data_IF_480880062223
#
_entry.id   IF_480880062223
#
_cell.length_a   1.000
_cell.length_b   1.000
_cell.length_c   1.000
_cell.angle_alpha   90.00
_cell.angle_beta   90.00
_cell.angle_gamma   90.00
#
_symmetry.space_group_name_H-M   'P 1'
#
loop_
_entity.id
_entity.type
_entity.pdbx_description
1 polymer ?
#
# COMPACT_ATOMS: atom_id res chain seq x y z
N UNK A 1 -1.90 66.16 -47.73
CA UNK A 1 -2.71 66.01 -46.47
C UNK A 1 -2.38 64.33 -46.73
N UNK A 2 -1.69 63.91 -45.77
CA UNK A 2 -1.34 62.11 -45.98
C UNK A 2 -1.46 61.83 -44.57
N UNK A 3 -2.28 61.07 -44.32
CA UNK A 3 -2.82 60.51 -42.84
C UNK A 3 -1.96 59.37 -43.06
N UNK A 4 -1.29 59.17 -41.72
CA UNK A 4 -0.69 57.75 -41.66
C UNK A 4 -1.36 57.25 -40.52
N UNK A 5 -1.61 55.59 -41.40
CA UNK A 5 -2.39 54.48 -40.38
C UNK A 5 -1.33 53.91 -39.06
N UNK A 6 -1.98 54.22 -38.02
CA UNK A 6 -0.41 53.16 -36.71
C UNK A 6 -1.59 51.55 -36.62
N UNK A 7 -0.52 50.92 -37.45
CA UNK A 7 -1.33 49.56 -37.20
C UNK A 7 -0.47 48.62 -35.74
N UNK A 8 -1.45 48.58 -35.39
CA UNK A 8 -1.42 48.01 -33.37
C UNK A 8 -1.30 46.21 -33.82
N UNK A 9 0.61 46.09 -33.85
CA UNK A 9 0.60 44.43 -33.63
C UNK A 9 0.10 44.07 -32.29
N UNK A 10 -1.44 43.54 -32.08
CA UNK A 10 -1.51 42.59 -30.70
C UNK A 10 -0.79 41.39 -31.44
N UNK A 11 0.15 41.32 -29.55
CA UNK A 11 1.04 40.12 -29.44
C UNK A 11 0.09 38.81 -29.18
N UNK A 12 -0.83 37.84 -29.94
CA UNK A 12 -1.75 36.99 -29.61
C UNK A 12 -0.64 35.94 -28.51
N UNK A 13 -0.79 36.25 -27.57
CA UNK A 13 0.13 34.93 -26.09
C UNK A 13 -0.90 33.33 -26.29
N UNK A 14 -0.35 33.06 -27.20
CA UNK A 14 -0.83 31.73 -27.38
C UNK A 14 -0.60 30.91 -25.53
N UNK A 15 -1.10 30.65 -25.03
CA UNK A 15 -1.19 30.20 -23.29
C UNK A 15 -1.27 28.52 -24.06
N UNK A 16 -0.36 27.79 -23.96
CA UNK A 16 -0.43 26.09 -24.30
C UNK A 16 -1.51 25.73 -22.90
N UNK A 17 -2.35 25.66 -22.74
CA UNK A 17 -3.32 24.83 -22.25
C UNK A 17 -2.47 23.52 -22.16
N UNK A 18 -1.74 23.21 -21.27
CA UNK A 18 -1.49 21.96 -20.83
C UNK A 18 -2.17 20.79 -20.56
N UNK A 19 -2.92 20.57 -21.41
CA UNK A 19 -3.92 19.26 -21.70
C UNK A 19 -3.24 18.26 -20.26
N UNK A 20 -4.32 18.40 -19.10
CA UNK A 20 -3.87 17.16 -18.84
C UNK A 20 -3.72 15.87 -19.39
N UNK A 21 -2.94 14.81 -19.30
CA UNK A 21 -3.21 13.60 -20.02
C UNK A 21 -3.50 13.07 -18.89
N UNK A 22 -4.41 12.43 -18.30
CA UNK A 22 -4.72 11.88 -17.23
C UNK A 22 -4.34 10.14 -18.44
N UNK A 23 -3.06 9.43 -17.77
CA UNK A 23 -3.13 8.05 -18.13
C UNK A 23 -1.85 7.44 -18.41
N UNK A 24 -1.02 8.71 -18.92
CA UNK A 24 0.57 8.33 -20.00
C UNK A 24 1.29 7.76 -18.63
N UNK A 25 1.56 6.77 -18.60
CA UNK A 25 2.81 6.18 -17.57
C UNK A 25 3.77 6.84 -17.68
N UNK A 26 4.79 7.31 -16.42
CA UNK A 26 5.53 8.54 -16.32
C UNK A 26 7.21 7.62 -16.18
N UNK A 27 6.69 6.28 -16.13
CA UNK A 27 7.78 5.08 -15.69
C UNK A 27 8.53 4.87 -17.32
N UNK A 28 9.70 4.55 -17.45
CA UNK A 28 10.31 4.83 -18.61
C UNK A 28 10.52 2.96 -18.32
N UNK A 29 10.59 2.43 -19.84
CA UNK A 29 10.86 0.63 -19.76
C UNK A 29 10.08 0.27 -18.34
N UNK A 30 9.23 0.66 -17.76
CA UNK A 30 8.73 -0.24 -17.08
C UNK A 30 8.40 -2.23 -17.43
N UNK A 31 8.16 -1.90 -18.34
CA UNK A 31 7.81 -2.97 -19.35
C UNK A 31 9.26 -4.09 -19.28
N UNK A 32 10.52 -3.38 -19.15
CA UNK A 32 11.53 -4.38 -19.48
C UNK A 32 11.88 -4.46 -20.49
N UNK A 33 11.28 -4.56 -21.69
CA UNK A 33 11.60 -4.54 -23.13
C UNK A 33 12.59 -4.08 -24.00
N UNK A 34 13.10 -3.03 -23.29
CA UNK A 34 14.46 -2.50 -23.78
C UNK A 34 15.71 -3.07 -23.24
N UNK A 35 15.14 -3.86 -21.95
CA UNK A 35 16.35 -4.63 -21.39
C UNK A 35 16.80 -3.62 -20.02
N UNK A 36 18.24 -3.67 -19.66
CA UNK A 36 19.06 -2.53 -18.70
C UNK A 36 18.77 -1.46 -18.56
N UNK A 37 18.00 -0.63 -18.71
CA UNK A 37 17.79 0.73 -19.11
C UNK A 37 16.17 0.94 -18.22
N UNK A 38 16.62 2.69 -17.94
CA UNK A 38 15.69 3.31 -17.78
C UNK A 38 15.49 3.70 -16.09
N UNK A 39 15.43 2.94 -15.10
CA UNK A 39 16.05 3.00 -13.73
C UNK A 39 17.72 2.65 -13.36
N UNK A 40 17.44 2.43 -11.72
CA UNK A 40 18.53 2.42 -11.12
C UNK A 40 18.38 1.81 -10.36
N UNK A 41 19.50 0.64 -9.79
CA UNK A 41 19.21 -0.77 -8.63
C UNK A 41 20.44 -0.65 -7.86
N UNK A 42 20.52 -1.10 -6.49
CA UNK A 42 21.56 -1.76 -5.88
C UNK A 42 21.81 -3.32 -5.78
N UNK A 43 21.18 -3.58 -6.89
CA UNK A 43 21.49 -4.73 -6.92
C UNK A 43 22.66 -5.30 -8.50
N UNK A 44 23.18 -6.21 -8.16
CA UNK A 44 24.36 -7.05 -9.72
C UNK A 44 23.53 -7.36 -10.33
N UNK A 45 24.25 -6.85 -11.81
CA UNK A 45 23.51 -7.14 -13.34
C UNK A 45 24.34 -8.81 -13.02
N UNK A 46 22.98 -9.48 -13.79
CA UNK A 46 24.18 -10.92 -14.39
C UNK A 46 23.47 -12.23 -13.88
N UNK A 47 24.44 -12.33 -13.03
CA UNK A 47 24.41 -14.19 -12.18
C UNK A 47 23.22 -14.30 -11.38
N UNK A 48 22.55 -14.61 -10.81
CA UNK A 48 21.39 -14.23 -10.53
C UNK A 48 21.42 -15.76 -8.65
N UNK A 49 22.67 -16.29 -9.50
CA UNK A 49 23.38 -17.62 -7.98
C UNK A 49 23.52 -17.08 -6.91
N UNK A 50 23.64 -15.77 -6.55
CA UNK A 50 23.78 -14.94 -5.53
C UNK A 50 22.94 -13.66 -5.20
N UNK A 51 22.27 -13.64 -3.72
CA UNK A 51 21.48 -12.82 -3.10
C UNK A 51 22.05 -11.86 -3.80
N UNK A 52 21.30 -10.90 -4.13
CA UNK A 52 21.71 -9.43 -4.62
C UNK A 52 21.58 -9.21 -5.88
N UNK A 53 21.39 -10.09 -6.52
CA UNK A 53 21.90 -10.24 -8.30
C UNK A 53 20.33 -10.32 -9.00
N UNK A 54 20.17 -9.63 -9.93
CA UNK A 54 19.50 -9.92 -10.88
C UNK A 54 19.38 -9.67 -12.53
N UNK A 55 18.93 -10.31 -13.06
CA UNK A 55 18.73 -10.39 -14.53
C UNK A 55 17.74 -9.55 -15.39
N UNK A 56 17.96 -9.40 -16.87
CA UNK A 56 16.68 -8.94 -17.45
C UNK A 56 16.75 -9.99 -18.84
N UNK A 57 15.31 -10.72 -18.91
CA UNK A 57 15.14 -11.64 -19.24
C UNK A 57 14.01 -12.22 -19.68
N UNK A 58 13.53 -13.31 -20.29
CA UNK A 58 11.64 -13.73 -20.82
C UNK A 58 11.50 -14.60 -19.90
N UNK A 59 12.17 -15.33 -19.06
CA UNK A 59 11.35 -16.10 -18.38
C UNK A 59 12.47 -16.97 -16.93
N UNK A 60 12.51 -16.63 -15.64
CA UNK A 60 13.35 -16.81 -14.45
C UNK A 60 14.06 -18.27 -15.02
N UNK A 61 13.55 -19.33 -15.25
CA UNK A 61 14.13 -20.30 -15.78
C UNK A 61 15.60 -20.73 -16.53
N UNK A 62 15.84 -19.49 -17.68
CA UNK A 62 16.65 -19.23 -18.39
C UNK A 62 17.66 -18.10 -18.07
N UNK A 63 17.69 -17.10 -17.04
CA UNK A 63 18.46 -16.56 -16.62
C UNK A 63 20.07 -17.09 -16.23
N UNK A 64 20.87 -16.06 -16.20
CA UNK A 64 21.92 -16.98 -15.70
C UNK A 64 22.22 -17.43 -14.69
N UNK A 65 22.60 -18.15 -14.18
CA UNK A 65 23.04 -18.82 -12.52
C UNK A 65 21.55 -19.17 -11.92
N UNK A 66 20.59 -19.49 -12.60
CA UNK A 66 18.80 -19.82 -12.47
C UNK A 66 19.22 -20.84 -11.07
N UNK A 67 18.36 -21.24 -10.17
CA UNK A 67 18.25 -22.34 -9.72
C UNK A 67 16.96 -23.66 -10.38
N UNK A 68 17.26 -24.77 -10.28
CA UNK A 68 17.04 -25.52 -11.15
C UNK A 68 15.15 -25.68 -10.95
N UNK A 69 14.88 -25.18 -9.74
CA UNK A 69 13.11 -25.11 -9.32
C UNK A 69 12.94 -23.74 -9.50
N UNK A 70 13.51 -23.04 -9.95
CA UNK A 70 12.43 -21.54 -11.02
C UNK A 70 11.79 -21.54 -11.97
N UNK A 71 10.71 -20.82 -11.75
CA UNK A 71 9.59 -21.12 -12.72
C UNK A 71 10.32 -21.34 -14.03
N UNK A 72 9.47 -21.87 -15.22
CA UNK A 72 9.50 -20.99 -16.99
C UNK A 72 8.35 -20.52 -17.32
N UNK A 73 8.10 -19.31 -16.05
CA UNK A 73 6.85 -18.45 -16.92
C UNK A 73 7.44 -17.60 -17.19
N UNK A 74 6.70 -17.29 -18.03
CA UNK A 74 6.63 -15.69 -19.06
C UNK A 74 6.63 -14.37 -18.49
N UNK A 75 6.96 -13.40 -19.27
CA UNK A 75 6.57 -12.29 -18.76
C UNK A 75 5.18 -11.94 -18.40
N UNK A 76 5.02 -10.59 -17.63
CA UNK A 76 3.49 -10.48 -17.30
C UNK A 76 2.77 -9.53 -18.98
N UNK A 77 3.74 -8.72 -19.32
CA UNK A 77 3.23 -8.11 -20.70
C UNK A 77 2.57 -8.99 -21.68
N UNK A 78 3.66 -9.69 -22.28
CA UNK A 78 3.40 -10.68 -22.98
C UNK A 78 3.20 -12.32 -23.34
N UNK A 79 3.73 -13.04 -22.28
CA UNK A 79 4.17 -14.12 -21.95
C UNK A 79 5.36 -14.44 -22.21
N UNK A 80 6.07 -13.48 -23.18
CA UNK A 80 7.41 -14.32 -23.97
C UNK A 80 8.83 -12.74 -24.11
N UNK A 81 7.64 -11.44 -23.49
CA UNK A 81 8.90 -10.47 -23.77
C UNK A 81 9.75 -11.07 -22.41
N UNK A 82 10.06 -9.64 -21.55
CA UNK A 82 11.08 -9.57 -20.73
C UNK A 82 10.51 -8.58 -19.35
N UNK A 83 11.41 -9.53 -18.27
CA UNK A 83 10.94 -9.08 -17.12
C UNK A 83 12.07 -8.97 -16.14
N UNK A 84 11.93 -8.46 -15.25
CA UNK A 84 13.11 -8.03 -14.23
C UNK A 84 13.59 -9.44 -13.30
N UNK A 85 14.60 -10.26 -13.37
CA UNK A 85 14.37 -11.32 -12.39
C UNK A 85 15.36 -11.35 -11.36
N UNK A 86 14.90 -11.62 -9.99
CA UNK A 86 15.81 -10.90 -8.85
C UNK A 86 16.06 -12.41 -7.83
N UNK A 87 16.98 -12.42 -7.71
CA UNK A 87 17.59 -13.19 -6.60
C UNK A 87 17.43 -12.13 -5.19
N UNK A 88 16.55 -12.35 -3.71
CA UNK A 88 17.03 -11.19 -2.95
C UNK A 88 18.02 -11.11 -2.11
N UNK A 89 18.12 -9.81 -1.93
CA UNK A 89 19.64 -9.27 -1.31
C UNK A 89 19.13 -9.64 0.03
N UNK A 90 20.29 -10.57 0.79
CA UNK A 90 20.40 -10.89 2.38
C UNK A 90 20.85 -9.81 3.33
N UNK A 91 20.96 -8.29 2.71
CA UNK A 91 21.62 -6.89 3.28
C UNK A 91 20.05 -6.29 3.13
N UNK A 92 19.44 -5.72 4.39
CA UNK A 92 18.55 -5.21 4.20
C UNK A 92 18.40 -3.78 3.85
N UNK A 93 17.31 -2.60 2.88
CA UNK A 93 17.64 -2.04 2.15
C UNK A 93 18.23 -1.69 1.02
N UNK A 94 18.55 -2.88 0.67
CA UNK A 94 19.11 -2.86 -1.02
C UNK A 94 18.10 -2.05 -1.66
N UNK A 95 18.13 -1.33 -2.61
CA UNK A 95 17.06 -0.86 -3.60
C UNK A 95 17.01 -1.59 -4.88
N UNK A 96 16.07 -2.39 -5.22
CA UNK A 96 15.21 -3.32 -6.22
C UNK A 96 15.52 -2.57 -7.54
N UNK A 97 15.05 -1.53 -7.17
CA UNK A 97 14.17 -0.53 -8.65
C UNK A 97 14.20 0.62 -8.17
N UNK A 98 15.01 2.00 -9.29
CA UNK A 98 14.21 3.02 -8.68
C UNK A 98 14.44 4.13 -9.83
N UNK A 99 13.18 5.14 -10.16
CA UNK A 99 13.67 5.78 -11.06
C UNK A 99 12.80 7.23 -10.36
N UNK A 100 13.29 8.31 -11.26
CA UNK A 100 12.79 9.54 -10.87
C UNK A 100 11.79 9.93 -12.32
N UNK A 101 10.83 10.89 -11.66
CA UNK A 101 9.86 11.32 -12.44
C UNK A 101 9.36 12.58 -12.52
N UNK A 102 9.48 13.40 -13.40
CA UNK A 102 8.36 14.99 -13.29
C UNK A 102 7.05 14.69 -13.11
N UNK A 103 6.21 15.27 -12.08
CA UNK A 103 5.15 15.35 -11.48
C UNK A 103 4.47 16.63 -11.37
N UNK A 104 3.07 16.67 -11.85
CA UNK A 104 2.57 17.90 -11.35
C UNK A 104 1.92 18.21 -10.20
N UNK A 105 2.61 19.37 -9.01
CA UNK A 105 1.91 19.73 -7.84
C UNK A 105 0.63 19.67 -7.51
N UNK A 106 -0.12 18.83 -6.60
CA UNK A 106 -1.27 19.00 -6.30
C UNK A 106 -2.13 18.00 -7.09
N UNK A 107 -1.45 17.06 -7.38
CA UNK A 107 -1.72 15.82 -8.37
C UNK A 107 -1.96 14.65 -7.68
N UNK A 108 -2.69 13.42 -7.35
CA UNK A 108 -2.55 12.08 -7.32
C UNK A 108 -2.41 11.48 -8.52
N UNK A 109 -1.46 10.82 -7.99
CA UNK A 109 -0.76 9.71 -9.27
C UNK A 109 -1.13 8.22 -8.24
N UNK A 110 -1.03 7.08 -9.07
CA UNK A 110 -1.35 5.88 -8.93
C UNK A 110 0.31 5.43 -9.56
N UNK A 111 1.08 4.40 -8.48
CA UNK A 111 2.07 3.42 -8.72
C UNK A 111 1.61 2.33 -8.71
N UNK A 112 2.26 1.14 -9.86
CA UNK A 112 1.79 -0.28 -9.52
C UNK A 112 2.93 -0.74 -10.43
N UNK A 113 3.15 -2.22 -10.07
CA UNK A 113 3.86 -3.02 -10.58
C UNK A 113 2.95 -4.37 -10.54
N UNK A 114 3.48 -5.19 -11.30
CA UNK A 114 3.12 -6.52 -11.66
C UNK A 114 4.89 -7.52 -10.47
N UNK A 115 4.12 -8.40 -9.72
CA UNK A 115 5.29 -9.20 -8.94
C UNK A 115 4.37 -10.78 -9.02
N UNK A 116 5.79 -11.69 -9.23
CA UNK A 116 5.56 -12.83 -8.95
C UNK A 116 6.69 -13.53 -8.70
N UNK A 117 6.30 -14.22 -7.64
CA UNK A 117 7.00 -15.37 -6.93
C UNK A 117 8.01 -16.40 -7.97
N UNK A 118 8.84 -16.61 -8.03
CA UNK A 118 9.65 -17.48 -9.10
C UNK A 118 10.10 -18.80 -8.27
N UNK A 119 9.82 -19.00 -6.96
CA UNK A 119 10.70 -20.45 -6.33
C UNK A 119 9.53 -21.17 -6.07
N UNK A 120 9.02 -22.33 -6.37
CA UNK A 120 8.12 -23.23 -5.71
C UNK A 120 7.75 -23.78 -4.83
N UNK A 121 9.16 -23.52 -3.95
CA UNK A 121 8.96 -24.01 -2.34
C UNK A 121 8.81 -23.27 -1.25
N UNK A 122 8.68 -21.78 -1.54
CA UNK A 122 9.10 -20.74 -0.65
C UNK A 122 8.32 -20.51 0.44
N UNK A 123 9.49 -20.60 1.60
CA UNK A 123 8.76 -20.35 2.90
C UNK A 123 8.45 -18.82 3.10
N UNK A 124 9.35 -18.33 2.60
CA UNK A 124 9.96 -16.90 2.76
C UNK A 124 9.31 -16.15 1.62
N UNK A 125 8.21 -15.13 1.57
CA UNK A 125 7.79 -14.50 0.80
C UNK A 125 8.51 -13.20 0.40
N UNK A 126 8.83 -13.16 -0.91
CA UNK A 126 9.44 -10.96 -1.32
C UNK A 126 8.49 -10.45 -0.39
N UNK A 127 8.71 -9.60 0.22
CA UNK A 127 7.96 -8.06 0.76
C UNK A 127 8.86 -6.89 -0.09
N UNK A 128 8.29 -6.27 -0.83
CA UNK A 128 8.46 -5.27 -1.90
C UNK A 128 8.01 -3.61 -0.55
N UNK A 129 8.78 -2.98 -0.13
CA UNK A 129 8.09 -1.66 0.29
C UNK A 129 8.86 -0.24 -1.03
N UNK A 130 7.57 0.60 -1.04
CA UNK A 130 7.20 1.84 -2.13
C UNK A 130 7.59 2.73 -0.93
N UNK A 131 8.73 3.26 -1.68
CA UNK A 131 8.95 4.73 -1.22
C UNK A 131 8.56 5.48 -2.24
N UNK A 132 8.30 7.39 -2.04
CA UNK A 132 8.10 8.12 -2.92
C UNK A 132 8.95 9.54 -2.13
N UNK A 133 9.59 10.05 -2.71
CA UNK A 133 10.46 11.37 -2.41
C UNK A 133 11.19 10.80 -0.64
N UNK A 134 11.37 9.79 -0.71
CA UNK A 134 11.96 9.06 0.67
C UNK A 134 11.18 8.61 1.77
N UNK A 135 9.68 9.08 1.48
CA UNK A 135 8.43 8.51 2.05
C UNK A 135 8.07 7.18 2.21
N UNK A 136 7.46 6.16 3.00
CA UNK A 136 7.14 5.26 2.78
C UNK A 136 5.22 4.93 1.74
N UNK A 137 5.57 4.85 1.29
CA UNK A 137 3.96 4.75 0.75
C UNK A 137 2.61 3.84 0.89
N UNK A 138 3.55 2.40 0.77
CA UNK A 138 3.50 1.05 1.22
C UNK A 138 3.96 0.24 1.50
N UNK A 139 3.76 -1.38 1.05
CA UNK A 139 4.90 -2.28 0.82
C UNK A 139 3.66 -3.66 0.53
N UNK A 140 4.10 -4.64 0.15
CA UNK A 140 3.29 -5.67 -0.28
C UNK A 140 4.09 -7.00 -0.59
N UNK A 141 2.92 -7.75 -0.28
CA UNK A 141 4.07 -9.52 -0.26
C UNK A 141 3.52 -9.96 -1.89
N UNK A 142 4.55 -10.04 -2.28
CA UNK A 142 4.41 -11.26 -3.47
C UNK A 142 4.41 -12.71 -3.35
N UNK A 143 2.96 -12.54 -4.12
CA UNK A 143 2.25 -14.45 -3.81
C UNK A 143 2.93 -15.61 -3.87
N UNK A 144 2.59 -16.27 -2.77
CA UNK A 144 3.68 -17.96 -3.33
C UNK A 144 3.26 -18.41 -4.80
N UNK A 145 4.63 -18.97 -6.01
CA UNK A 145 4.28 -19.68 -6.42
C UNK A 145 3.67 -21.09 -6.09
N UNK A 146 2.96 -21.25 -7.33
CA UNK A 146 1.96 -22.80 -7.20
C UNK A 146 2.43 -23.13 -8.73
N UNK A 147 3.03 -24.68 -8.29
CA UNK A 147 3.85 -25.35 -9.67
C UNK A 147 2.08 -25.46 -10.56
N UNK A 148 0.51 -25.78 -9.83
CA UNK A 148 -0.26 -25.52 -10.64
C UNK A 148 -1.15 -24.53 -11.67
N UNK A 149 -0.54 -23.09 -10.55
CA UNK A 149 -0.76 -21.45 -11.31
C UNK A 149 0.31 -21.18 -12.28
N UNK A 150 1.69 -21.73 -12.48
CA UNK A 150 2.66 -21.13 -13.68
C UNK A 150 3.33 -20.56 -13.53
N UNK A 151 3.69 -19.41 -11.80
CA UNK A 151 4.34 -18.26 -11.22
C UNK A 151 3.03 -17.29 -11.87
N UNK A 152 1.90 -17.20 -10.67
CA UNK A 152 1.05 -16.34 -10.48
C UNK A 152 1.63 -14.00 -10.59
N UNK A 153 1.20 -13.70 -11.82
CA UNK A 153 1.54 -12.49 -11.58
C UNK A 153 0.46 -12.04 -10.83
N UNK A 154 0.47 -10.87 -9.41
CA UNK A 154 -0.31 -10.21 -9.29
C UNK A 154 0.09 -9.04 -9.18
N UNK A 155 -0.74 -7.96 -9.42
CA UNK A 155 -0.88 -6.38 -9.46
C UNK A 155 -1.09 -5.55 -7.62
N UNK A 156 0.11 -5.20 -7.99
CA UNK A 156 0.11 -4.36 -6.46
C UNK A 156 -0.10 -2.93 -6.99
N UNK A 157 -0.66 -2.00 -6.64
CA UNK A 157 -1.09 -0.59 -6.39
C UNK A 157 -1.56 0.19 -5.04
N UNK A 158 -0.66 1.26 -5.11
CA UNK A 158 -0.36 2.18 -4.71
C UNK A 158 -0.53 3.66 -4.64
N UNK A 159 -1.17 4.68 -4.37
CA UNK A 159 -1.90 6.17 -4.37
C UNK A 159 -0.31 6.95 -3.80
N UNK A 160 -0.51 8.01 -4.01
CA UNK A 160 0.44 8.95 -3.89
C UNK A 160 -0.38 10.23 -4.36
N UNK A 161 -0.02 11.50 -3.62
CA UNK A 161 -0.40 12.61 -3.49
C UNK A 161 1.12 13.76 -3.76
N UNK A 162 1.18 14.33 -4.29
CA UNK A 162 2.13 14.89 -5.25
C UNK A 162 2.58 16.23 -4.51
N UNK A 163 1.17 16.76 -3.42
CA UNK A 163 1.46 18.12 -2.87
C UNK A 163 2.24 19.10 -3.78
N UNK A 164 3.49 19.77 -2.64
CA UNK A 164 3.85 20.45 -3.56
C UNK A 164 5.24 20.28 -4.32
N UNK A 165 5.57 18.97 -4.63
CA UNK A 165 6.17 18.50 -5.05
C UNK A 165 6.34 18.34 -6.47
N UNK A 166 7.28 18.03 -7.97
CA UNK A 166 7.28 18.70 -9.00
C UNK A 166 8.06 17.70 -9.82
N UNK A 167 8.65 16.73 -8.59
CA UNK A 167 9.78 15.75 -8.78
C UNK A 167 8.87 14.10 -7.79
N UNK A 168 9.31 12.89 -8.41
CA UNK A 168 8.63 11.80 -7.73
C UNK A 168 10.18 11.26 -8.18
N UNK A 169 10.73 10.54 -7.01
CA UNK A 169 11.76 9.88 -6.99
C UNK A 169 11.05 8.37 -5.46
N UNK A 170 11.08 6.81 -7.00
CA UNK A 170 10.22 5.85 -6.69
C UNK A 170 11.28 5.05 -6.49
N UNK A 171 10.88 4.27 -5.61
CA UNK A 171 11.85 3.66 -4.99
C UNK A 171 10.84 1.99 -4.10
N UNK A 172 11.47 0.80 -4.72
CA UNK A 172 11.42 -0.37 -4.38
C UNK A 172 12.35 -1.10 -3.86
N UNK A 173 11.98 -1.50 -2.54
CA UNK A 173 12.97 -2.26 -1.73
C UNK A 173 12.30 -3.35 -1.23
N UNK A 174 13.23 -4.67 -1.00
CA UNK A 174 12.81 -5.85 -0.75
C UNK A 174 13.03 -5.75 0.94
N UNK A 175 11.97 -5.87 1.56
CA UNK A 175 12.53 -5.91 3.20
C UNK A 175 12.78 -7.53 3.81
N UNK A 176 12.59 -8.52 2.73
CA UNK A 176 12.89 -9.52 3.22
C UNK A 176 14.61 -9.61 3.23
N UNK A 177 14.71 -10.62 4.22
CA UNK A 177 16.98 -10.89 3.90
C UNK A 177 16.83 -11.82 3.94
N UNK A 178 15.71 -12.84 3.78
CA UNK A 178 16.12 -14.28 3.73
C UNK A 178 16.75 -14.85 2.55
N UNK A 179 17.86 -15.55 2.91
CA UNK A 179 19.16 -16.15 1.91
C UNK A 179 18.38 -17.29 0.71
N UNK A 180 17.28 -17.82 1.20
CA UNK A 180 16.83 -18.66 -0.06
C UNK A 180 15.40 -18.73 -0.02
N UNK A 181 14.67 -18.01 -0.64
CA UNK A 181 13.50 -18.17 -0.44
C UNK A 181 12.60 -16.80 -0.89
N UNK A 182 13.23 -15.55 -0.96
CA UNK A 182 12.92 -14.46 -1.17
C UNK A 182 13.02 -13.91 -2.71
N UNK A 183 13.00 -14.70 -3.87
CA UNK A 183 13.51 -14.88 -5.39
C UNK A 183 11.96 -13.95 -6.09
N UNK A 184 12.50 -13.31 -6.86
CA UNK A 184 11.06 -12.62 -7.39
C UNK A 184 11.30 -12.34 -9.03
N UNK A 185 10.07 -12.27 -9.77
CA UNK A 185 9.92 -11.10 -10.93
C UNK A 185 9.58 -9.67 -11.00
N UNK A 186 9.60 -8.75 -11.36
CA UNK A 186 8.81 -7.25 -11.60
C UNK A 186 8.30 -7.40 -13.14
N UNK A 187 7.83 -6.68 -13.69
CA UNK A 187 6.87 -6.15 -15.08
C UNK A 187 5.79 -5.43 -14.76
N UNK A 188 5.84 -4.54 -16.00
CA UNK A 188 4.52 -3.73 -15.95
C UNK A 188 4.59 -2.27 -14.85
N UNK A 189 5.84 -2.32 -14.51
CA UNK A 189 5.66 -0.74 -12.81
C UNK A 189 5.30 0.22 -14.04
N UNK A 190 4.31 0.66 -12.78
CA UNK A 190 3.34 2.13 -13.65
C UNK A 190 3.09 3.52 -12.68
N UNK A 191 3.94 4.59 -13.12
CA UNK A 191 3.54 5.62 -12.10
C UNK A 191 2.45 6.26 -13.82
N UNK A 192 1.28 7.13 -12.58
CA UNK A 192 0.37 7.49 -13.83
C UNK A 192 -0.26 8.67 -13.04
N UNK A 193 -0.71 9.81 -13.39
CA UNK A 193 -1.71 10.67 -12.83
C UNK A 193 -2.90 9.99 -12.87
N UNK A 194 -3.86 10.02 -11.48
CA UNK A 194 -4.96 9.00 -11.85
C UNK A 194 -6.06 10.37 -11.78
N UNK A 195 -6.84 9.99 -13.16
CA UNK A 195 -7.54 10.77 -13.79
C UNK A 195 -8.21 11.58 -13.29
N UNK A 196 -8.34 12.88 -12.65
CA UNK A 196 -9.42 13.93 -12.47
C UNK A 196 -10.45 14.35 -13.61
N UNK A 197 -11.57 13.44 -13.61
CA UNK A 197 -13.07 14.11 -14.40
C UNK A 197 -12.42 15.39 -14.31
N UNK A 198 -12.34 15.84 -15.24
CA UNK A 198 -12.75 17.41 -14.90
C UNK A 198 -13.94 17.57 -15.33
N UNK A 199 -14.17 18.44 -14.04
CA UNK A 199 -15.46 18.89 -13.79
C UNK A 199 -15.45 20.32 -14.46
N UNK A 200 -16.35 20.39 -15.65
CA UNK A 200 -16.65 21.84 -16.76
C UNK A 200 -16.65 23.22 -15.30
N UNK A 201 -16.21 24.25 -16.02
CA UNK A 201 -16.36 25.55 -15.66
C UNK A 201 -17.59 25.77 -15.30
N UNK A 202 -18.27 26.30 -14.46
CA UNK A 202 -19.64 26.89 -13.89
C UNK A 202 -20.14 26.71 -12.76
N UNK A 203 -19.85 28.23 -11.59
CA UNK A 203 -20.83 28.41 -10.39
C UNK A 203 -20.01 28.35 -9.46
N UNK A 204 -19.31 29.15 -8.60
CA UNK A 204 -18.87 29.43 -7.48
C UNK A 204 -20.23 28.68 -6.54
N UNK A 205 -19.48 27.54 -5.41
CA UNK A 205 -20.53 27.06 -4.72
C UNK A 205 -19.83 27.51 -3.02
N UNK A 206 -20.63 27.70 -2.22
CA UNK A 206 -19.99 27.84 -0.54
C UNK A 206 -19.58 27.06 -0.06
N UNK A 207 -18.64 27.37 0.51
CA UNK A 207 -18.10 26.03 1.23
C UNK A 207 -18.37 25.25 2.08
N UNK A 208 -18.56 23.95 2.06
CA UNK A 208 -19.27 23.05 3.06
C UNK A 208 -19.33 21.58 2.19
N UNK A 209 -18.32 20.87 1.80
CA UNK A 209 -18.66 19.91 1.82
C UNK A 209 -17.98 18.87 1.68
N UNK A 210 -17.56 18.01 2.46
CA UNK A 210 -16.24 16.47 2.75
C UNK A 210 -16.54 15.93 1.52
N UNK A 211 -15.02 15.89 0.61
CA UNK A 211 -15.12 15.47 -0.33
C UNK A 211 -15.49 13.53 -0.63
N UNK A 212 -16.19 13.74 -1.65
CA UNK A 212 -16.79 11.74 -1.76
C UNK A 212 -15.16 11.44 -1.65
N UNK A 213 -15.26 10.17 -0.47
CA UNK A 213 -14.09 9.10 -0.21
C UNK A 213 -15.39 7.88 -0.45
N UNK A 214 -14.84 7.10 -1.96
CA UNK A 214 -15.63 6.31 -2.31
C UNK A 214 -15.63 5.22 -0.73
N UNK A 215 -16.17 4.60 -0.68
CA UNK A 215 -17.09 3.83 0.37
C UNK A 215 -16.41 2.80 0.71
N UNK A 216 -15.22 2.52 1.74
CA UNK A 216 -14.58 1.68 2.33
C UNK A 216 -15.68 0.19 2.64
N UNK A 217 -15.24 -1.11 1.42
CA UNK A 217 -16.25 -2.09 1.29
C UNK A 217 -15.05 -3.23 1.95
N UNK A 218 -15.44 -3.93 2.73
CA UNK A 218 -15.06 -5.22 3.00
C UNK A 218 -15.88 -6.73 3.08
N UNK A 219 -15.14 -7.38 2.28
CA UNK A 219 -15.76 -8.96 1.55
C UNK A 219 -15.77 -9.67 3.56
N UNK A 220 -14.81 -9.49 4.00
CA UNK A 220 -14.27 -10.28 5.37
C UNK A 220 -16.02 -10.35 6.43
N UNK A 221 -16.17 -11.38 6.72
CA UNK A 221 -17.34 -11.81 7.17
C UNK A 221 -16.94 -11.43 8.85
N UNK A 222 -17.44 -10.81 9.34
CA UNK A 222 -16.94 -10.23 10.84
C UNK A 222 -18.53 -10.59 11.58
N UNK A 223 -17.87 -10.98 12.86
CA UNK A 223 -19.25 -11.32 13.99
C UNK A 223 -18.11 -11.49 14.94
N UNK A 224 -19.09 -10.45 15.64
CA UNK A 224 -18.82 -10.40 16.89
C UNK A 224 -20.28 -10.53 18.39
N UNK A 225 -19.53 -11.18 19.68
CA UNK A 225 -20.98 -11.78 20.42
C UNK A 225 -20.27 -11.10 21.76
N UNK A 226 -21.49 -10.71 22.23
CA UNK A 226 -21.53 -9.94 24.16
C UNK A 226 -21.46 -10.92 24.77
N UNK A 227 -21.17 -10.74 26.16
CA UNK A 227 -21.10 -11.66 27.20
C UNK A 227 -21.91 -12.69 27.53
N UNK A 228 -22.88 -13.00 26.67
CA UNK A 228 -24.35 -14.06 26.68
C UNK A 228 -24.00 -14.71 25.62
N UNK A 229 -23.30 -14.72 24.84
CA UNK A 229 -23.02 -15.33 23.57
C UNK A 229 -24.24 -14.75 22.39
N UNK A 230 -24.59 -13.39 22.70
CA UNK A 230 -25.52 -13.13 21.99
C UNK A 230 -24.83 -12.56 20.46
N UNK A 231 -25.09 -12.64 19.13
CA UNK A 231 -24.48 -11.74 18.08
C UNK A 231 -25.43 -10.30 18.02
N UNK A 232 -23.99 -9.50 17.82
CA UNK A 232 -24.11 -8.34 17.42
C UNK A 232 -24.67 -7.86 16.33
N UNK A 233 -25.27 -7.07 15.83
CA UNK A 233 -25.69 -6.82 14.57
C UNK A 233 -24.72 -5.61 13.64
N UNK A 234 -23.74 -6.08 13.83
CA UNK A 234 -22.90 -4.63 13.33
C UNK A 234 -23.35 -3.90 11.48
N UNK A 235 -22.90 -2.88 11.16
CA UNK A 235 -23.16 -2.02 10.21
C UNK A 235 -21.91 -2.23 9.24
N UNK A 236 -21.72 -1.96 8.22
CA UNK A 236 -20.60 -2.38 7.47
C UNK A 236 -19.05 -1.09 7.72
N UNK A 237 -19.60 -0.11 8.49
CA UNK A 237 -18.32 1.09 9.05
C UNK A 237 -17.76 -0.11 10.10
N UNK A 238 -18.78 -0.27 10.91
CA UNK A 238 -18.49 -0.85 12.26
C UNK A 238 -17.68 -2.32 12.62
N UNK A 239 -17.92 -3.03 11.03
CA UNK A 239 -17.47 -4.16 10.92
C UNK A 239 -16.00 -3.74 10.49
N UNK A 240 -15.54 -2.55 9.86
CA UNK A 240 -14.23 -2.11 9.37
C UNK A 240 -13.83 -1.45 10.51
N UNK A 241 -13.96 -0.88 11.49
CA UNK A 241 -13.64 -0.63 12.87
C UNK A 241 -13.06 -1.77 13.79
N UNK A 242 -14.46 -3.03 13.76
CA UNK A 242 -13.78 -3.39 14.29
C UNK A 242 -12.17 -4.77 14.05
N UNK A 243 -12.23 -4.78 12.63
CA UNK A 243 -11.09 -5.68 12.00
C UNK A 243 -9.76 -4.69 12.39
N UNK A 244 -10.47 -3.08 12.32
CA UNK A 244 -9.03 -2.47 12.53
C UNK A 244 -8.76 -2.43 13.91
N UNK A 245 -9.60 -2.46 14.53
CA UNK A 245 -9.47 -2.83 16.35
C UNK A 245 -8.42 -3.90 16.96
N UNK A 246 -8.83 -4.91 15.84
CA UNK A 246 -8.30 -6.63 16.02
C UNK A 246 -6.81 -6.30 15.28
N UNK A 247 -6.83 -5.59 14.50
CA UNK A 247 -4.73 -5.81 14.07
C UNK A 247 -4.47 -4.51 14.88
N UNK A 248 -4.84 -3.74 15.24
CA UNK A 248 -4.53 -2.91 16.60
C UNK A 248 -3.34 -4.07 17.30
N UNK A 249 -4.14 -4.53 18.28
CA UNK A 249 -4.14 -5.65 18.99
C UNK A 249 -2.89 -6.23 18.88
N UNK A 250 -3.15 -7.05 17.70
CA UNK A 250 -2.16 -7.85 17.22
C UNK A 250 -0.30 -6.95 16.83
N UNK A 251 -0.42 -5.86 16.08
CA UNK A 251 0.06 -4.89 16.27
C UNK A 251 0.94 -4.58 17.54
N UNK A 252 0.51 -4.31 18.49
CA UNK A 252 0.92 -4.10 19.90
C UNK A 252 1.26 -5.41 20.54
N UNK A 253 1.35 -6.96 20.08
CA UNK A 253 1.87 -7.63 20.71
C UNK A 253 3.31 -7.68 19.99
N UNK A 254 2.96 -7.72 19.10
CA UNK A 254 4.51 -7.90 17.94
C UNK A 254 4.96 -7.01 18.76
N UNK A 255 4.73 -5.28 18.80
CA UNK A 255 5.83 -4.21 19.58
C UNK A 255 5.82 -4.89 20.62
N UNK A 256 5.56 -5.39 21.88
CA UNK A 256 5.82 -6.05 23.16
C UNK A 256 6.69 -7.14 22.93
N UNK A 257 6.67 -8.07 21.62
CA UNK A 257 7.82 -8.92 21.38
C UNK A 257 8.58 -8.61 20.67
N UNK A 258 9.10 -7.84 19.37
CA UNK A 258 10.04 -7.53 18.91
C UNK A 258 11.22 -6.22 19.51
N UNK A 259 10.25 -4.97 19.99
CA UNK A 259 10.81 -3.77 20.07
C UNK A 259 11.28 -3.71 21.58
N UNK A 260 10.48 -4.47 22.70
CA UNK A 260 9.81 -4.87 23.99
C UNK A 260 9.50 -3.68 24.84
N UNK A 261 8.68 -2.69 23.95
CA UNK A 261 7.62 -1.65 24.39
C UNK A 261 6.37 -1.17 23.47
N UNK A 262 5.31 -0.77 24.23
CA UNK A 262 3.90 -0.06 23.03
C UNK A 262 4.13 0.77 22.46
N UNK A 263 3.58 0.38 21.47
CA UNK A 263 3.82 1.75 20.43
C UNK A 263 2.36 2.68 19.95
N UNK A 264 2.72 3.41 20.21
CA UNK A 264 1.98 4.66 19.07
C UNK A 264 0.69 4.65 17.75
N UNK A 265 -0.23 4.91 17.75
CA UNK A 265 -0.56 4.46 16.45
C UNK A 265 -0.21 5.25 15.41
N UNK A 266 0.64 6.22 15.36
CA UNK A 266 1.60 6.78 14.37
C UNK A 266 2.81 5.54 14.41
N UNK A 267 3.10 5.28 15.27
CA UNK A 267 4.01 3.74 15.47
C UNK A 267 3.58 2.29 14.58
N UNK A 268 2.44 2.41 14.83
CA UNK A 268 1.88 1.44 13.78
C UNK A 268 1.29 0.99 12.68
N UNK A 269 0.82 2.69 12.34
CA UNK A 269 0.37 3.25 11.02
C UNK A 269 1.80 2.78 10.22
N UNK A 270 2.61 3.88 10.20
CA UNK A 270 4.06 4.13 10.08
C UNK A 270 5.19 2.72 9.92
N UNK A 271 4.88 1.90 10.40
CA UNK A 271 5.69 0.61 11.49
C UNK A 271 6.50 1.24 11.86
N UNK A 272 7.01 0.21 12.58
CA UNK A 272 8.59 0.46 13.08
C UNK A 272 9.42 -0.29 12.21
N UNK A 273 10.79 0.55 12.01
CA UNK A 273 12.09 -0.06 11.65
C UNK A 273 12.33 -1.65 11.63
N UNK A 274 11.50 -2.10 11.84
CA UNK A 274 11.61 -3.58 12.13
C UNK A 274 11.20 -4.72 10.86
N UNK A 275 12.44 -5.59 11.00
CA UNK A 275 12.18 -6.43 9.40
C UNK A 275 11.47 -7.29 9.87
N UNK A 276 10.58 -6.90 10.72
CA UNK A 276 9.61 -8.30 10.92
C UNK A 276 7.98 -8.13 11.51
N UNK A 277 8.22 -6.86 10.93
CA UNK A 277 6.52 -5.98 10.93
C UNK A 277 6.07 -6.24 10.10
N UNK A 278 4.91 -7.16 10.19
CA UNK A 278 3.85 -7.56 8.81
C UNK A 278 2.88 -6.65 8.57
N UNK A 279 3.03 -5.20 8.40
CA UNK A 279 1.97 -4.01 8.42
C UNK A 279 0.91 -4.45 7.26
N UNK A 280 1.52 -5.14 6.43
CA UNK A 280 0.89 -5.65 4.77
C UNK A 280 -0.36 -5.91 5.13
N UNK A 281 -1.00 -6.31 6.23
CA UNK A 281 -2.08 -6.70 6.75
C UNK A 281 -3.36 -5.22 6.79
N UNK A 282 -2.93 -4.50 6.86
CA UNK A 282 -3.40 -2.83 7.00
C UNK A 282 -3.49 -2.20 5.82
N UNK A 283 -3.93 -2.82 4.86
CA UNK A 283 -4.33 -1.78 3.37
C UNK A 283 -4.91 -0.36 3.73
N UNK A 284 -5.04 0.29 4.90
CA UNK A 284 -6.33 1.08 5.18
C UNK A 284 -5.33 2.46 6.02
N UNK A 285 -5.49 3.36 6.06
CA UNK A 285 -5.06 4.67 6.23
C UNK A 285 -6.18 5.14 7.71
N UNK A 286 -6.16 4.82 8.92
CA UNK A 286 -7.00 5.17 9.92
C UNK A 286 -7.78 6.95 9.89
N UNK A 287 -6.35 7.52 9.48
CA UNK A 287 -6.89 9.18 9.28
C UNK A 287 -7.80 9.42 8.02
N UNK A 288 -7.89 8.52 7.57
CA UNK A 288 -9.10 9.13 6.24
C UNK A 288 -10.27 8.23 6.76
N UNK A 289 -10.42 7.52 7.66
CA UNK A 289 -12.15 6.82 8.06
C UNK A 289 -13.17 7.86 7.80
N UNK A 290 -13.90 8.30 6.92
CA UNK A 290 -14.59 9.31 7.20
C UNK A 290 -15.72 8.81 8.41
N UNK A 291 -16.00 7.07 8.98
CA UNK A 291 -16.69 7.10 9.99
C UNK A 291 -16.16 7.30 11.31
N UNK A 292 -14.89 7.09 11.01
CA UNK A 292 -14.11 7.56 12.82
C UNK A 292 -12.70 7.34 13.41
N UNK A 293 -12.24 7.93 14.29
CA UNK A 293 -11.16 8.75 15.03
C UNK A 293 -11.09 7.28 15.45
N UNK A 294 -9.39 6.89 15.36
CA UNK A 294 -9.28 5.89 16.11
C UNK A 294 -8.08 6.67 17.02
N UNK A 295 -7.66 6.00 18.05
CA UNK A 295 -6.31 6.76 18.57
C UNK A 295 -6.03 5.16 19.58
N UNK A 296 -4.69 5.54 20.07
CA UNK A 296 -3.86 4.71 20.63
C UNK A 296 -3.35 5.25 21.64
N UNK A 297 -3.27 5.08 23.16
CA UNK A 297 -2.72 5.59 24.57
C UNK A 297 -2.19 4.84 25.22
N UNK A 298 -0.64 5.06 25.12
CA UNK A 298 0.12 4.30 25.98
C UNK A 298 0.22 4.53 27.89
N UNK A 299 -0.39 3.44 28.65
CA UNK A 299 -0.60 3.08 29.68
C UNK A 299 0.42 2.91 30.72
N UNK A 300 1.34 3.31 30.79
CA UNK A 300 2.26 2.50 31.63
C UNK A 300 2.76 1.15 31.10
N UNK A 301 2.42 0.07 31.40
CA UNK A 301 2.44 -1.00 31.11
C UNK A 301 2.10 -1.89 30.02
N UNK A 302 0.70 -1.16 29.84
CA UNK A 302 -0.70 -1.13 29.25
C UNK A 302 -0.40 -0.54 27.80
N UNK A 303 -1.70 -0.80 27.36
CA UNK A 303 -2.00 0.18 26.34
C UNK A 303 -3.53 0.30 26.19
N UNK A 304 -4.44 1.11 25.51
CA UNK A 304 -5.86 1.13 25.24
C UNK A 304 -5.78 2.01 24.14
N UNK A 305 -6.77 1.56 23.10
CA UNK A 305 -7.18 1.92 21.75
C UNK A 305 -8.38 2.35 21.68
N UNK A 306 -9.26 3.19 21.01
CA UNK A 306 -10.68 3.71 20.77
C UNK A 306 -10.59 4.01 19.24
N UNK A 307 -12.19 3.40 18.75
CA UNK A 307 -12.75 3.70 17.61
C UNK A 307 -13.91 4.43 18.04
N UNK A 308 -13.73 5.88 17.76
CA UNK A 308 -14.73 7.20 17.85
C UNK A 308 -15.31 7.03 16.95
N UNK A 309 -16.98 7.25 17.00
CA UNK A 309 -17.46 7.35 15.74
C UNK A 309 -17.91 9.04 15.62
N UNK A 310 -17.05 9.54 14.15
CA UNK A 310 -17.45 10.68 14.40
C UNK A 310 -19.18 11.12 13.49
N UNK A 311 -19.87 9.96 13.65
CA UNK A 311 -21.20 10.41 13.01
C UNK A 311 -22.17 9.68 13.95
N UNK A 312 -23.63 10.24 14.33
CA UNK A 312 -24.93 10.06 15.32
C UNK A 312 -25.31 8.53 14.65
N UNK A 313 -25.67 7.51 15.10
CA UNK A 313 -26.10 6.22 14.71
C UNK A 313 -25.25 5.19 14.92
N UNK A 314 -23.99 5.33 14.89
CA UNK A 314 -23.08 4.21 14.42
C UNK A 314 -22.14 4.00 16.10
N UNK A 315 -21.91 2.50 16.03
CA UNK A 315 -21.01 2.47 17.74
C UNK A 315 -20.07 2.21 17.19
N UNK A 316 -19.33 2.82 18.87
CA UNK A 316 -17.81 2.99 19.33
C UNK A 316 -17.63 1.49 19.72
N UNK A 317 -16.43 1.70 19.27
CA UNK A 317 -15.14 0.80 20.18
C UNK A 317 -14.03 0.92 20.92
N UNK A 318 -14.09 -0.15 22.32
CA UNK A 318 -12.68 0.28 22.79
C UNK A 318 -11.75 -1.18 23.13
N UNK A 319 -11.04 -0.92 23.07
CA UNK A 319 -10.05 -2.28 23.79
C UNK A 319 -8.87 -1.36 24.63
N UNK A 320 -8.97 -2.58 25.83
CA UNK A 320 -8.03 -2.54 26.62
C UNK A 320 -6.71 -3.41 27.09
N UNK A 321 -5.74 -2.90 26.40
CA UNK A 321 -4.68 -4.05 26.47
C UNK A 321 -4.03 -4.16 28.12
N UNK A 322 -3.81 -3.32 28.79
CA UNK A 322 -3.45 -3.34 29.99
C UNK A 322 -3.44 -4.55 31.23
N UNK A 323 -4.29 -5.45 30.76
CA UNK A 323 -4.43 -6.30 32.26
C UNK A 323 -4.49 -7.67 31.20
N UNK A 324 -3.22 -8.13 30.09
CA UNK A 324 -3.00 -9.69 30.03
C UNK A 324 -2.64 -10.02 28.58
N UNK A 325 -2.63 -11.27 27.89
CA UNK A 325 -1.84 -11.30 26.69
C UNK A 325 -3.53 -11.43 25.86
N UNK A 326 -4.31 -11.32 26.42
CA UNK A 326 -5.65 -11.03 24.89
C UNK A 326 -6.49 -9.50 26.09
N UNK A 327 -6.22 -8.32 25.18
CA UNK A 327 -7.29 -7.74 25.54
C UNK A 327 -8.38 -7.76 25.94
N UNK A 328 -9.14 -6.71 26.35
CA UNK A 328 -10.39 -6.91 26.43
C UNK A 328 -11.08 -5.84 25.80
N UNK A 329 -12.27 -6.26 25.10
CA UNK A 329 -12.81 -5.62 24.18
C UNK A 329 -14.21 -4.96 24.05
N UNK A 330 -14.85 -3.86 23.68
CA UNK A 330 -16.03 -3.37 24.66
C UNK A 330 -16.71 -2.44 23.80
N UNK A 331 -17.92 -2.64 23.28
CA UNK A 331 -19.17 -2.21 22.26
C UNK A 331 -20.02 -0.84 22.95
N UNK A 332 -20.68 -0.15 22.20
CA UNK A 332 -21.49 0.92 22.74
C UNK A 332 -22.54 1.17 21.41
N UNK A 333 -23.08 0.68 21.77
CA UNK A 333 -24.24 0.56 19.81
C UNK A 333 -24.56 2.22 19.49
N UNK A 334 -24.29 3.09 20.27
CA UNK A 334 -24.43 4.60 19.42
C UNK A 334 -23.36 5.37 20.44
N UNK A 335 -22.48 6.35 19.74
CA UNK A 335 -21.44 7.08 20.36
C UNK A 335 -20.10 5.87 20.70
N UNK A 336 -19.32 6.67 21.43
CA UNK A 336 -18.11 6.33 21.83
C UNK A 336 -18.23 5.24 23.07
N UNK A 337 -17.00 4.36 22.57
CA UNK A 337 -17.25 3.09 24.01
C UNK A 337 -16.16 3.52 24.49
N UNK A 338 -15.97 2.95 26.38
CA UNK A 338 -15.68 2.80 27.03
C UNK A 338 -15.23 1.43 27.68
N UNK A 339 -14.51 1.43 28.39
CA UNK A 339 -14.48 0.44 29.39
C UNK A 339 -15.53 -0.27 30.55
N UNK A 340 -16.35 0.77 30.63
CA UNK A 340 -18.12 0.67 31.12
C UNK A 340 -19.10 0.44 30.28
N UNK A 341 -18.58 0.27 29.20
CA UNK A 341 -19.82 -0.26 28.26
C UNK A 341 -19.82 -2.13 28.27
N UNK A 342 -20.15 -2.93 27.02
CA UNK A 342 -20.82 -4.07 26.90
C UNK A 342 -19.15 -4.31 26.47
N UNK A 343 -18.71 -5.40 27.50
CA UNK A 343 -17.87 -6.49 26.85
C UNK A 343 -18.35 -7.48 25.90
N UNK A 344 -17.08 -7.40 25.03
CA UNK A 344 -17.70 -8.44 23.88
C UNK A 344 -16.52 -9.70 24.69
N UNK A 345 -17.42 -11.11 24.03
CA UNK A 345 -16.67 -12.44 24.57
C UNK A 345 -15.98 -13.22 23.34
N UNK A 346 -16.53 -12.62 22.40
CA UNK A 346 -15.85 -13.10 21.58
C UNK A 346 -15.99 -11.87 19.81
N UNK A 347 -14.80 -11.70 19.34
CA UNK A 347 -14.32 -11.08 17.95
C UNK A 347 -14.02 -12.23 16.81
N UNK A 348 -15.13 -12.86 15.62
CA UNK A 348 -14.37 -13.25 14.66
C UNK A 348 -14.34 -12.53 13.58
N UNK A 349 -13.07 -12.64 13.10
CA UNK A 349 -13.04 -11.84 11.24
C UNK A 349 -12.31 -13.13 10.22
N UNK A 350 -12.75 -13.79 9.49
CA UNK A 350 -12.81 -14.35 8.55
C UNK A 350 -12.66 -13.74 6.95
N UNK A 351 -11.86 -13.95 5.85
CA UNK A 351 -11.49 -13.56 4.76
C UNK A 351 -10.69 -12.31 4.35
N UNK A 352 -10.68 -11.98 3.54
CA UNK A 352 -9.79 -10.36 3.29
C UNK A 352 -10.18 -9.24 3.66
N UNK A 353 -8.71 -8.84 4.60
CA UNK A 353 -9.16 -7.86 5.95
C UNK A 353 -9.71 -6.06 5.02
N UNK A 354 -9.21 -6.07 3.58
CA UNK A 354 -9.43 -4.78 2.63
C UNK A 354 -9.24 -5.15 1.56
N UNK A 355 -10.39 -4.57 0.71
CA UNK A 355 -10.04 -4.02 -0.47
C UNK A 355 -10.39 -2.75 -0.61
N UNK A 356 -9.66 -2.06 -0.88
CA UNK A 356 -9.75 -0.42 -1.52
C UNK A 356 -10.26 -0.71 -2.93
N UNK A 357 -10.96 -0.55 -3.74
CA UNK A 357 -11.55 0.17 -4.86
C UNK A 357 -11.25 1.09 -5.26
#
# INVERSE_FOLDING_TARGET
>A
MAFGVLGVAGLMAMALAAEAQGGQNLVINGDFEKGNTGFTTGYTLGDVSNPGGYSIGPTPATAPGAFADWCNCGDHTTGTGKMMIVNGATTPGVTVWEEAVQVTPSTEYSFSYWGAEVDHDSSSLPHLLLKINGRVIGASDIPQYSPDNGGKWENHTFRWNSGTSQTADLVLIDQNTDSGWNDFALDDISFSASGSVASGAGAAVPAGNAANSEPITTHAQVSVKDMKGAEIPLKQEEKIAVMFMQAIGSMEDDCDRHLNKRCSLAELVAGPNSPSWNIGRLKYDPARDPNYRYTVTITGRGWVASATPQHAGIGGFFVDGSRGMIPDSYYRANGPATAKDSRLEEISVSGEIFQVH
#
